data_IF_595473865225
#
_entry.id   IF_595473865225
#
_cell.length_a   1.000
_cell.length_b   1.000
_cell.length_c   1.000
_cell.angle_alpha   90.00
_cell.angle_beta   90.00
_cell.angle_gamma   90.00
#
_symmetry.space_group_name_H-M   'P 1'
#
loop_
_entity.id
_entity.type
_entity.pdbx_description
1 polymer ?
#
# COMPACT_ATOMS: atom_id res chain seq x y z
N UNK A 1 33.91 4.71 -16.88
CA UNK A 1 33.01 5.96 -16.81
C UNK A 1 32.74 6.05 -16.03
N UNK A 2 32.71 6.75 -15.05
CA UNK A 2 32.73 7.42 -14.04
C UNK A 2 31.53 7.97 -14.00
N UNK A 3 30.27 7.46 -13.24
CA UNK A 3 28.91 8.08 -13.95
C UNK A 3 28.33 8.95 -12.56
N UNK A 4 29.06 8.95 -11.15
CA UNK A 4 28.39 9.40 -10.35
C UNK A 4 29.96 9.93 -9.25
N UNK A 5 29.67 10.63 -8.63
CA UNK A 5 31.17 11.25 -7.41
C UNK A 5 30.93 10.09 -6.48
N UNK A 6 32.65 10.00 -5.89
CA UNK A 6 32.79 8.77 -4.60
C UNK A 6 33.47 9.78 -3.83
N UNK A 7 32.53 9.56 -2.63
CA UNK A 7 33.44 9.99 -1.06
C UNK A 7 33.97 8.74 -0.02
N UNK A 8 35.38 9.61 0.06
CA UNK A 8 35.66 8.40 1.39
C UNK A 8 34.71 7.67 2.48
N UNK A 9 34.98 7.11 2.79
CA UNK A 9 33.76 6.45 3.66
C UNK A 9 34.66 6.45 5.34
N UNK A 10 33.51 6.19 6.04
CA UNK A 10 34.01 6.57 7.63
C UNK A 10 35.53 6.67 8.24
N UNK A 11 36.01 5.80 7.78
CA UNK A 11 37.88 5.43 8.42
C UNK A 11 38.48 5.62 7.12
N UNK A 12 38.19 6.40 6.32
CA UNK A 12 38.93 7.13 5.22
C UNK A 12 39.87 5.86 4.47
N UNK A 13 39.62 4.76 4.52
CA UNK A 13 40.17 3.16 4.35
C UNK A 13 39.28 3.06 2.44
N UNK A 14 38.36 3.07 2.00
CA UNK A 14 37.53 2.51 1.29
C UNK A 14 36.82 3.88 0.65
N UNK A 15 36.34 4.01 -1.08
CA UNK A 15 35.81 4.79 -1.12
C UNK A 15 34.14 4.38 -1.75
N UNK A 16 33.25 5.24 -1.09
CA UNK A 16 31.79 4.72 -1.64
C UNK A 16 30.88 5.70 -2.30
N UNK A 17 29.57 5.42 -3.02
CA UNK A 17 29.55 6.36 -4.15
C UNK A 17 27.90 7.44 -3.17
N UNK A 18 28.30 9.02 -3.55
CA UNK A 18 27.90 9.95 -2.96
C UNK A 18 25.55 9.53 -3.25
N UNK A 19 25.80 8.89 -4.41
CA UNK A 19 24.66 8.42 -5.47
C UNK A 19 24.47 7.40 -6.20
N UNK A 20 23.77 6.74 -6.45
CA UNK A 20 23.45 5.64 -7.25
C UNK A 20 22.79 6.12 -8.81
N UNK A 21 23.49 5.83 -9.79
CA UNK A 21 23.38 6.03 -11.13
C UNK A 21 21.47 6.09 -11.38
N UNK A 22 20.76 5.32 -10.36
CA UNK A 22 19.38 4.97 -10.92
C UNK A 22 18.79 5.46 -11.83
N UNK A 23 18.92 4.43 -12.85
CA UNK A 23 18.51 4.45 -13.90
C UNK A 23 16.77 3.97 -14.52
N UNK A 24 16.49 4.10 -13.18
CA UNK A 24 14.93 3.92 -13.16
C UNK A 24 14.58 4.76 -11.73
N UNK A 25 13.34 5.72 -12.11
CA UNK A 25 12.55 6.24 -10.68
C UNK A 25 12.72 5.52 -9.41
N UNK A 26 13.84 5.21 -9.09
CA UNK A 26 13.39 4.12 -7.61
C UNK A 26 12.68 4.84 -6.70
N UNK A 27 12.78 6.07 -6.29
CA UNK A 27 12.59 6.58 -4.91
C UNK A 27 10.82 6.84 -5.65
N UNK A 28 10.07 6.83 -6.54
CA UNK A 28 9.00 6.97 -6.69
C UNK A 28 8.32 5.21 -6.67
N UNK A 29 8.97 4.50 -7.49
CA UNK A 29 8.68 2.99 -7.64
C UNK A 29 8.50 2.06 -6.48
N UNK A 30 9.35 2.62 -5.29
CA UNK A 30 9.56 1.92 -4.36
C UNK A 30 9.41 2.38 -3.19
N UNK A 31 8.52 3.84 -2.90
CA UNK A 31 8.70 4.59 -1.84
C UNK A 31 9.69 4.68 -1.40
N UNK A 32 9.15 5.53 -0.34
CA UNK A 32 10.42 5.63 1.20
C UNK A 32 8.99 6.32 2.32
N UNK A 33 9.60 5.27 3.26
CA UNK A 33 9.38 5.80 4.70
C UNK A 33 10.28 6.31 5.83
N UNK A 34 10.36 7.26 6.83
CA UNK A 34 11.14 7.38 7.42
C UNK A 34 10.71 8.49 8.39
N UNK A 35 11.27 8.45 10.01
CA UNK A 35 11.34 9.71 10.52
C UNK A 35 12.78 10.09 11.29
N UNK A 36 12.43 10.97 10.62
CA UNK A 36 13.83 11.88 11.17
C UNK A 36 13.49 13.40 12.46
N UNK A 37 14.38 14.01 13.20
CA UNK A 37 13.76 14.82 14.03
C UNK A 37 13.52 15.89 13.63
N UNK A 38 12.06 15.82 13.62
CA UNK A 38 11.14 17.28 13.62
C UNK A 38 10.17 17.25 12.29
N UNK A 39 11.06 15.83 11.21
CA UNK A 39 9.46 15.41 9.77
C UNK A 39 9.33 13.96 9.92
N UNK A 40 8.82 13.65 9.11
CA UNK A 40 8.09 12.36 8.54
C UNK A 40 8.32 12.53 6.95
N UNK A 41 8.82 11.31 6.67
CA UNK A 41 8.08 11.42 5.01
C UNK A 41 7.42 9.96 5.08
N UNK A 42 6.67 10.39 4.09
CA UNK A 42 5.66 8.33 3.35
C UNK A 42 5.37 8.74 2.11
N UNK A 43 6.34 8.33 1.32
CA UNK A 43 5.99 8.36 -0.26
C UNK A 43 5.40 6.87 -0.70
N UNK A 44 4.15 6.69 -0.98
CA UNK A 44 3.92 5.31 -1.78
C UNK A 44 4.62 4.86 -2.97
N UNK A 45 4.88 3.32 -2.91
CA UNK A 45 5.17 2.53 -4.15
C UNK A 45 4.33 2.89 -5.49
N UNK A 46 5.11 2.90 -6.46
CA UNK A 46 4.17 3.07 -7.85
C UNK A 46 4.20 2.43 -9.36
N UNK A 47 3.56 2.08 -9.89
CA UNK A 47 3.80 0.96 -11.28
C UNK A 47 5.01 1.57 -11.91
N UNK A 48 5.98 1.02 -12.29
CA UNK A 48 7.35 1.02 -12.69
C UNK A 48 6.98 1.65 -14.42
N UNK A 49 5.53 0.70 -14.88
CA UNK A 49 5.27 0.87 -16.51
C UNK A 49 4.36 2.58 -16.38
N UNK A 50 3.83 3.16 -15.39
CA UNK A 50 3.47 3.96 -15.61
C UNK A 50 4.19 5.06 -15.03
N UNK A 51 4.91 4.85 -14.23
CA UNK A 51 6.16 5.91 -13.91
C UNK A 51 7.18 6.24 -15.20
N UNK A 52 7.27 5.23 -15.55
CA UNK A 52 8.12 5.19 -17.44
C UNK A 52 7.37 5.87 -18.42
N UNK A 53 6.35 5.82 -18.60
CA UNK A 53 5.46 6.47 -19.36
C UNK A 53 5.46 8.31 -19.51
N UNK A 54 5.22 8.63 -18.10
CA UNK A 54 5.92 9.80 -17.46
C UNK A 54 7.04 10.12 -17.44
N UNK A 55 8.08 9.76 -17.33
CA UNK A 55 9.23 10.02 -17.73
C UNK A 55 9.49 9.78 -19.17
N UNK A 56 9.12 9.49 -20.23
CA UNK A 56 8.96 9.60 -21.19
C UNK A 56 8.16 10.51 -21.86
N UNK A 57 7.10 11.24 -21.49
CA UNK A 57 6.41 11.75 -21.94
C UNK A 57 7.16 13.22 -21.40
N UNK A 58 7.61 13.53 -20.33
CA UNK A 58 8.22 14.78 -19.48
C UNK A 58 9.88 15.05 -20.91
N UNK A 59 10.45 13.96 -20.87
CA UNK A 59 11.96 13.64 -21.86
C UNK A 59 11.21 14.30 -23.27
N UNK A 60 9.93 14.05 -23.83
CA UNK A 60 9.47 14.26 -25.24
C UNK A 60 8.87 16.02 -24.94
N UNK A 61 8.66 16.16 -24.34
CA UNK A 61 7.70 17.63 -23.91
C UNK A 61 8.73 18.97 -22.49
N UNK A 62 10.40 19.17 -22.97
CA UNK A 62 11.16 19.51 -22.28
C UNK A 62 10.63 21.07 -22.00
N UNK A 63 9.97 21.95 -22.73
CA UNK A 63 9.64 23.12 -22.81
C UNK A 63 7.96 23.33 -21.82
N UNK A 64 7.53 21.99 -21.27
CA UNK A 64 6.47 22.12 -20.68
C UNK A 64 6.03 22.88 -19.70
N UNK A 65 5.37 23.55 -19.16
CA UNK A 65 5.26 24.41 -18.04
C UNK A 65 5.52 23.37 -17.03
N UNK A 66 5.59 23.96 -15.63
CA UNK A 66 5.12 23.14 -14.26
C UNK A 66 3.77 22.20 -13.81
N UNK A 67 2.60 23.64 -14.59
CA UNK A 67 1.06 22.99 -14.73
C UNK A 67 1.00 21.79 -15.52
N UNK A 68 1.33 21.77 -16.95
CA UNK A 68 1.15 20.97 -17.85
C UNK A 68 2.29 19.37 -17.99
N UNK A 69 3.22 19.95 -16.80
CA UNK A 69 3.80 18.72 -16.62
C UNK A 69 2.98 18.12 -15.59
N UNK A 70 2.57 18.72 -14.33
CA UNK A 70 2.07 18.18 -13.14
C UNK A 70 0.85 17.41 -13.44
N UNK A 71 -0.27 17.95 -14.66
CA UNK A 71 -1.66 17.46 -15.77
C UNK A 71 -1.38 16.71 -16.46
N UNK A 72 -0.05 16.06 -16.70
CA UNK A 72 0.31 15.07 -17.36
C UNK A 72 0.63 14.08 -16.97
N UNK A 73 1.53 13.85 -15.91
CA UNK A 73 1.91 12.78 -15.07
C UNK A 73 0.88 12.38 -13.68
N UNK A 74 -0.63 13.55 -13.75
CA UNK A 74 -1.50 12.86 -12.86
C UNK A 74 -2.57 11.79 -13.93
N UNK A 75 -2.82 12.09 -15.01
CA UNK A 75 -3.21 11.02 -16.29
C UNK A 75 -2.35 9.69 -16.65
N UNK A 76 -0.93 9.92 -16.46
CA UNK A 76 -0.29 8.65 -16.65
C UNK A 76 0.12 7.83 -14.89
N UNK A 77 -0.03 8.52 -14.28
CA UNK A 77 0.25 8.33 -13.04
C UNK A 77 -1.10 7.97 -12.45
N UNK A 78 -2.06 6.84 -12.41
CA UNK A 78 -3.18 6.98 -12.19
C UNK A 78 -3.29 7.13 -10.02
N UNK A 79 -2.17 6.61 -9.79
CA UNK A 79 -2.15 6.53 -8.07
C UNK A 79 -1.15 5.72 -7.81
N UNK A 80 -0.90 5.16 -6.26
CA UNK A 80 -0.03 3.85 -5.75
C UNK A 80 -0.48 2.89 -6.14
N UNK A 81 0.85 2.04 -6.66
CA UNK A 81 0.91 0.51 -6.86
C UNK A 81 1.49 -0.54 -5.66
N UNK A 82 0.72 -0.56 -4.52
CA UNK A 82 1.20 -1.30 -3.55
C UNK A 82 1.29 -2.77 -3.92
N UNK A 83 2.58 -3.51 -3.13
CA UNK A 83 2.99 -4.53 -3.85
C UNK A 83 2.05 -5.94 -2.90
N UNK A 84 1.06 -5.67 -1.80
CA UNK A 84 0.53 -6.32 -1.02
C UNK A 84 -0.95 -6.35 -1.68
N UNK A 85 -1.04 -5.42 -3.06
CA UNK A 85 -2.47 -5.29 -3.79
C UNK A 85 -3.61 -3.78 -3.20
N UNK A 86 -4.87 -4.65 -2.41
CA UNK A 86 -5.95 -3.91 -1.73
C UNK A 86 -6.46 -3.37 -3.46
N UNK A 87 -7.31 -2.42 -2.52
CA UNK A 87 -8.20 -1.44 -3.25
C UNK A 87 -8.07 -0.40 -2.72
N UNK A 88 -7.86 1.02 -3.08
CA UNK A 88 -8.01 2.93 -3.06
C UNK A 88 -9.07 2.96 -3.41
N UNK A 89 -9.56 3.74 -2.28
CA UNK A 89 -10.97 4.37 -1.93
C UNK A 89 -11.04 5.46 -2.74
N UNK A 90 -11.52 5.82 -3.89
CA UNK A 90 -11.47 7.33 -4.30
C UNK A 90 -10.11 7.48 -4.88
N UNK A 91 -9.81 9.20 -5.65
CA UNK A 91 -9.01 9.77 -6.09
C UNK A 91 -8.46 10.77 -5.67
N UNK A 92 -9.18 11.59 -4.38
CA UNK A 92 -9.01 12.68 -4.28
C UNK A 92 -7.73 12.98 -3.33
N UNK A 93 -7.51 12.29 -2.40
CA UNK A 93 -6.13 11.88 -1.75
C UNK A 93 -5.23 11.46 -2.61
N UNK A 94 -5.18 10.85 -3.69
CA UNK A 94 -4.03 10.90 -4.37
C UNK A 94 -3.75 12.39 -5.59
N UNK A 95 -4.91 12.77 -5.68
CA UNK A 95 -4.38 13.95 -6.34
C UNK A 95 -3.91 15.48 -5.22
N UNK A 96 -4.66 15.18 -3.95
CA UNK A 96 -4.06 16.18 -3.04
C UNK A 96 -2.68 15.85 -2.87
N UNK A 97 -1.93 14.48 -2.95
CA UNK A 97 -0.40 13.98 -2.22
C UNK A 97 0.52 14.86 -3.90
N UNK A 98 0.02 14.32 -4.96
CA UNK A 98 0.53 14.70 -6.01
C UNK A 98 0.61 16.57 -6.34
N UNK A 99 -0.43 16.91 -5.73
CA UNK A 99 -0.48 18.87 -6.07
C UNK A 99 0.05 18.95 -4.77
N UNK A 100 0.26 18.62 -3.11
CA UNK A 100 0.38 19.45 -2.09
C UNK A 100 2.04 18.80 -1.94
N UNK A 101 2.34 17.56 -1.98
CA UNK A 101 3.12 16.56 -1.14
C UNK A 101 2.21 16.01 0.06
N UNK A 102 1.10 15.98 0.23
CA UNK A 102 0.34 15.53 1.23
C UNK A 102 -1.03 15.22 0.94
N UNK A 103 -2.02 14.09 0.97
CA UNK A 103 -2.83 13.20 0.98
C UNK A 103 -3.28 11.95 1.59
N UNK A 104 -4.41 12.20 2.18
CA UNK A 104 -4.63 10.86 3.01
C UNK A 104 -5.38 10.07 1.65
N UNK A 105 -4.70 8.81 1.46
CA UNK A 105 -4.81 7.70 0.90
C UNK A 105 -5.52 6.87 1.53
N UNK A 106 -6.87 6.31 1.36
CA UNK A 106 -7.59 5.52 2.28
C UNK A 106 -7.54 3.93 1.43
N UNK A 107 -6.86 2.92 1.91
CA UNK A 107 -6.82 1.54 1.40
C UNK A 107 -7.80 0.78 2.05
N UNK A 108 -8.39 -0.42 1.54
CA UNK A 108 -8.90 -1.33 1.68
C UNK A 108 -8.82 -2.78 1.26
N UNK A 109 -8.88 -4.07 2.51
CA UNK A 109 -9.16 -5.00 1.99
C UNK A 109 -9.52 -6.15 0.96
N UNK A 110 -9.27 -6.59 0.08
CA UNK A 110 -10.27 -7.50 -0.56
C UNK A 110 -10.45 -8.17 -0.21
N UNK A 111 -12.12 -8.50 0.21
CA UNK A 111 -12.91 -9.63 0.82
C UNK A 111 -13.60 -10.06 0.21
N UNK A 112 -13.94 -11.14 0.10
CA UNK A 112 -15.30 -12.38 -0.74
C UNK A 112 -15.91 -12.45 0.25
N UNK A 113 -17.31 -12.81 0.00
CA UNK A 113 -18.02 -14.08 0.99
C UNK A 113 -18.32 -15.38 0.30
N UNK A 114 -17.57 -16.29 1.09
CA UNK A 114 -17.77 -17.71 1.18
C UNK A 114 -18.93 -18.36 1.50
N UNK A 115 -19.18 -19.50 1.13
CA UNK A 115 -19.71 -20.74 2.05
C UNK A 115 -19.01 -21.92 2.33
N UNK A 116 -18.54 -21.87 3.50
CA UNK A 116 -17.53 -23.22 3.88
C UNK A 116 -18.22 -23.86 4.75
N UNK A 117 -18.28 -25.30 4.42
CA UNK A 117 -19.09 -26.27 5.54
C UNK A 117 -20.28 -25.68 6.38
N UNK A 118 -21.44 -25.08 5.29
CA UNK A 118 -22.48 -24.59 5.38
C UNK A 118 -22.32 -23.40 6.57
N UNK A 119 -21.26 -22.56 6.79
CA UNK A 119 -21.55 -21.39 7.19
C UNK A 119 -21.05 -20.27 6.11
N UNK A 120 -21.44 -19.00 6.41
CA UNK A 120 -20.67 -17.82 6.14
C UNK A 120 -19.80 -17.92 6.21
N UNK A 121 -18.77 -17.24 5.79
CA UNK A 121 -17.18 -16.72 6.04
C UNK A 121 -16.71 -15.51 4.89
N UNK A 122 -15.90 -14.57 6.00
CA UNK A 122 -15.46 -13.54 5.00
C UNK A 122 -13.95 -13.78 4.92
N UNK A 123 -13.57 -14.40 3.62
CA UNK A 123 -12.44 -14.68 3.33
C UNK A 123 -11.58 -13.09 2.34
N UNK A 124 -10.56 -13.42 3.08
CA UNK A 124 -9.56 -11.82 2.72
C UNK A 124 -8.26 -12.08 2.37
N UNK A 125 -7.69 -11.97 0.94
CA UNK A 125 -7.22 -12.82 -0.08
C UNK A 125 -5.83 -10.85 -0.36
N UNK A 126 -6.14 -10.04 0.18
CA UNK A 126 -5.55 -8.69 -0.15
C UNK A 126 -5.34 -8.11 1.16
N UNK A 127 -4.41 -7.72 1.83
CA UNK A 127 -4.19 -6.67 3.03
C UNK A 127 -3.89 -5.03 2.28
N UNK A 128 -3.98 -4.01 3.17
CA UNK A 128 -3.34 -2.93 2.51
C UNK A 128 -1.91 -2.73 2.77
N UNK A 129 -1.22 -1.99 2.51
CA UNK A 129 0.17 -1.92 2.73
C UNK A 129 0.84 -1.63 4.11
N UNK A 130 1.65 -2.51 4.70
CA UNK A 130 2.31 -2.76 5.65
C UNK A 130 1.57 -3.19 6.85
N UNK A 131 0.13 -3.87 6.31
CA UNK A 131 -0.61 -4.24 7.45
C UNK A 131 -0.53 -6.24 7.47
N UNK A 132 0.26 -6.06 9.11
CA UNK A 132 0.86 -7.42 9.43
C UNK A 132 -0.51 -8.58 9.86
N UNK A 133 -0.52 -9.42 8.93
CA UNK A 133 -2.25 -10.37 9.07
C UNK A 133 -2.15 -11.25 10.09
N UNK A 134 -1.12 -11.68 11.25
CA UNK A 134 -1.24 -12.36 12.64
C UNK A 134 -1.78 -11.24 13.62
N UNK A 135 -1.08 -10.20 13.61
CA UNK A 135 -0.93 -8.69 13.90
C UNK A 135 -2.75 -8.34 13.90
N UNK A 136 -3.03 -8.13 12.74
CA UNK A 136 -4.66 -8.28 12.35
C UNK A 136 -5.48 -9.44 12.76
N UNK A 137 -5.57 -10.38 12.78
CA UNK A 137 -6.07 -11.44 13.20
C UNK A 137 -6.26 -11.47 15.04
N UNK A 138 -5.33 -10.96 15.49
CA UNK A 138 -4.96 -11.14 16.98
C UNK A 138 -5.99 -9.72 17.63
N UNK A 139 -6.00 -8.59 16.90
CA UNK A 139 -6.97 -7.32 17.16
C UNK A 139 -8.04 -7.60 16.67
N UNK A 140 -8.61 -8.42 15.70
CA UNK A 140 -9.84 -9.04 15.23
C UNK A 140 -10.25 -10.25 16.75
N UNK A 141 -9.58 -10.96 17.27
CA UNK A 141 -9.91 -11.66 18.52
C UNK A 141 -10.06 -11.02 19.38
N UNK A 142 -9.49 -10.02 19.89
CA UNK A 142 -9.22 -8.84 21.14
C UNK A 142 -10.61 -8.71 20.91
N UNK A 143 -11.07 -7.44 19.54
CA UNK A 143 -12.06 -6.65 19.88
C UNK A 143 -13.61 -7.67 19.43
N UNK A 144 -13.74 -9.39 19.66
CA UNK A 144 -14.23 -10.26 19.94
C UNK A 144 -14.61 -10.55 21.15
N UNK A 145 -13.66 -10.54 21.63
CA UNK A 145 -13.63 -10.72 23.43
C UNK A 145 -14.22 -9.46 24.35
N UNK A 146 -13.90 -8.53 23.64
CA UNK A 146 -14.43 -6.99 24.12
C UNK A 146 -16.00 -7.02 24.21
N UNK A 147 -16.28 -7.71 23.15
CA UNK A 147 -17.43 -7.10 22.78
C UNK A 147 -17.96 -6.10 21.67
N UNK A 148 -16.85 -5.80 21.24
CA UNK A 148 -17.01 -4.51 20.11
C UNK A 148 -17.22 -4.94 18.74
N UNK A 149 -17.30 -6.26 18.86
CA UNK A 149 -17.33 -6.87 17.28
C UNK A 149 -18.10 -7.92 17.34
N UNK A 150 -19.19 -8.48 17.05
CA UNK A 150 -19.58 -9.37 17.53
C UNK A 150 -20.13 -10.34 15.67
N UNK A 151 -20.68 -11.54 15.92
CA UNK A 151 -21.12 -12.38 15.00
C UNK A 151 -20.00 -12.78 14.09
N UNK A 152 -18.68 -13.07 14.54
CA UNK A 152 -17.46 -13.62 14.23
C UNK A 152 -17.49 -14.99 15.71
N UNK A 153 -17.44 -16.27 15.14
CA UNK A 153 -17.29 -17.01 15.68
C UNK A 153 -15.77 -18.07 15.12
N UNK A 154 -15.15 -17.94 14.45
CA UNK A 154 -13.58 -18.26 14.48
C UNK A 154 -12.68 -18.03 13.17
N UNK A 155 -11.52 -17.56 13.47
CA UNK A 155 -10.64 -16.85 12.55
C UNK A 155 -9.82 -17.79 12.61
N UNK A 156 -8.95 -17.99 11.44
CA UNK A 156 -8.18 -19.39 10.77
C UNK A 156 -7.18 -18.40 9.52
N UNK A 157 -6.19 -18.90 9.48
CA UNK A 157 -4.69 -18.23 8.40
C UNK A 157 -4.78 -19.24 7.77
N UNK A 158 -5.21 -19.90 6.42
CA UNK A 158 -5.22 -20.42 5.80
C UNK A 158 -3.89 -19.99 4.51
N UNK A 159 -3.49 -19.05 4.58
CA UNK A 159 -2.04 -18.59 3.73
C UNK A 159 -1.29 -19.63 3.72
N UNK A 160 -1.06 -20.03 2.40
CA UNK A 160 -0.24 -20.68 1.72
C UNK A 160 0.49 -20.24 0.37
N UNK A 161 1.72 -21.15 0.48
CA UNK A 161 2.63 -20.69 -0.91
C UNK A 161 1.89 -20.97 -2.59
N UNK A 162 0.48 -21.78 -1.92
CA UNK A 162 -0.24 -21.72 -3.38
C UNK A 162 -1.65 -21.11 -3.26
N UNK A 163 -2.04 -20.73 -2.18
CA UNK A 163 -3.09 -19.82 -2.32
C UNK A 163 -3.20 -18.61 -1.64
N UNK A 164 -1.33 -17.99 -1.64
CA UNK A 164 -1.19 -17.09 -1.19
C UNK A 164 -2.29 -16.13 0.14
N UNK A 165 -2.06 -14.89 0.42
CA UNK A 165 -2.98 -14.71 1.70
C UNK A 165 -3.92 -14.98 1.41
N UNK A 166 -4.36 -15.59 2.86
CA UNK A 166 -5.53 -16.43 2.80
C UNK A 166 -6.34 -16.32 4.51
N UNK A 167 -6.89 -15.09 4.93
CA UNK A 167 -7.47 -14.37 6.32
C UNK A 167 -9.02 -15.38 6.05
N UNK A 168 -9.22 -16.15 6.75
CA UNK A 168 -10.72 -16.74 6.80
C UNK A 168 -11.59 -16.33 8.22
N UNK A 169 -12.29 -15.67 8.21
CA UNK A 169 -13.22 -15.13 8.87
C UNK A 169 -14.85 -16.19 8.90
N UNK A 170 -14.55 -17.05 10.24
CA UNK A 170 -16.06 -17.85 10.35
C UNK A 170 -17.16 -16.81 10.81
N UNK A 171 -18.47 -17.01 10.17
CA UNK A 171 -19.47 -16.06 10.70
C UNK A 171 -20.26 -16.74 11.89
N UNK A 172 -21.04 -16.46 12.64
CA UNK A 172 -21.87 -16.86 13.30
C UNK A 172 -23.39 -17.09 12.57
N UNK A 173 -23.75 -18.03 12.70
CA UNK A 173 -24.98 -18.05 12.26
C UNK A 173 -26.47 -17.04 11.65
N UNK A 174 -26.75 -16.48 12.51
CA UNK A 174 -27.10 -15.31 12.85
C UNK A 174 -26.33 -14.32 12.22
N UNK A 175 -25.21 -14.07 11.94
CA UNK A 175 -24.40 -12.87 11.76
C UNK A 175 -24.78 -12.44 10.28
N UNK A 176 -24.79 -11.20 9.73
CA UNK A 176 -24.79 -10.84 8.53
C UNK A 176 -23.59 -10.32 7.93
N UNK A 177 -22.91 -11.10 6.90
CA UNK A 177 -21.74 -11.04 6.62
C UNK A 177 -21.22 -9.29 5.86
N UNK A 178 -22.24 -8.43 5.63
CA UNK A 178 -22.11 -7.02 5.30
C UNK A 178 -21.97 -6.11 6.72
N UNK A 179 -22.68 -6.38 7.48
CA UNK A 179 -22.63 -5.50 8.75
C UNK A 179 -21.12 -5.73 9.40
N UNK A 180 -21.05 -7.42 9.61
CA UNK A 180 -19.15 -7.49 10.45
C UNK A 180 -18.61 -7.18 9.51
N UNK A 181 -18.32 -7.39 8.09
CA UNK A 181 -17.40 -6.81 7.33
C UNK A 181 -17.36 -4.86 7.28
N UNK A 182 -18.84 -4.57 7.32
CA UNK A 182 -18.32 -2.74 7.92
C UNK A 182 -17.93 -2.65 8.82
N UNK A 183 -17.82 -3.32 10.24
CA UNK A 183 -17.70 -3.14 11.30
C UNK A 183 -16.18 -3.50 11.54
N UNK A 184 -15.50 -4.81 10.88
CA UNK A 184 -14.14 -4.88 10.39
C UNK A 184 -13.42 -3.48 9.74
N UNK A 185 -13.93 -3.12 8.81
CA UNK A 185 -13.10 -1.73 8.32
C UNK A 185 -13.26 -0.40 9.30
N UNK A 186 -13.78 -0.34 10.47
CA UNK A 186 -14.27 0.70 11.04
C UNK A 186 -13.79 0.64 12.24
N UNK A 187 -12.70 -0.86 12.97
CA UNK A 187 -12.43 -0.90 13.96
C UNK A 187 -11.07 -1.33 14.11
N UNK A 188 -10.96 -2.32 12.69
CA UNK A 188 -9.33 -3.07 12.68
C UNK A 188 -8.68 -1.80 11.46
#
# INVERSE_FOLDING_TARGET
>A
EECVDFQDNYDGRNQEPTILPARFPNLLANGSEGIAVGMATRIPPHNLRELARGVEWALDHPEATREELLEALIKLIPGPDFPTGATILGRKGIEDAYRTGRGSITQRAVVSVEEIQGRQCLVVTELPYQVNPDNLADKIAQLVRDGQIGGIADIRDETSGRTGQRLVIVLKRDAVAKVVLNNLYKRT
#
